data_IF_054218518134
#
_entry.id   IF_054218518134
#
_cell.length_a   1.000
_cell.length_b   1.000
_cell.length_c   1.000
_cell.angle_alpha   90.00
_cell.angle_beta   90.00
_cell.angle_gamma   90.00
#
_symmetry.space_group_name_H-M   'P 1'
#
loop_
_entity.id
_entity.type
_entity.pdbx_description
1 polymer ?
#
# COMPACT_ATOMS: atom_id res chain seq x y z
N UNK A 1 -4.67 -22.16 -45.36
CA UNK A 1 -4.94 -21.61 -43.93
C UNK A 1 -3.25 -21.92 -42.90
N UNK A 2 -2.57 -20.82 -43.25
CA UNK A 2 -1.05 -21.06 -42.26
C UNK A 2 -1.37 -20.01 -41.37
N UNK A 3 -0.87 -20.23 -39.74
CA UNK A 3 -1.31 -19.23 -39.25
C UNK A 3 0.26 -18.07 -38.96
N UNK A 4 -0.04 -16.87 -39.33
CA UNK A 4 1.30 -15.85 -39.39
C UNK A 4 1.48 -15.43 -37.65
N UNK A 5 3.17 -15.81 -37.72
CA UNK A 5 3.00 -15.32 -36.27
C UNK A 5 3.68 -14.12 -35.86
N UNK A 6 3.23 -13.25 -35.08
CA UNK A 6 3.08 -12.18 -34.55
C UNK A 6 4.61 -11.93 -34.02
N UNK A 7 6.20 -11.89 -34.54
CA UNK A 7 6.97 -11.13 -33.64
C UNK A 7 6.82 -9.56 -33.26
N UNK A 8 7.04 -9.49 -31.93
CA UNK A 8 7.01 -8.51 -31.18
C UNK A 8 8.44 -8.02 -30.93
N UNK A 9 8.75 -7.00 -31.87
CA UNK A 9 10.41 -5.84 -31.72
C UNK A 9 9.42 -4.68 -30.47
N UNK A 10 10.40 -4.98 -29.38
CA UNK A 10 9.54 -3.64 -28.60
C UNK A 10 10.04 -2.68 -28.86
N UNK A 11 10.13 -1.99 -29.13
CA UNK A 11 10.26 -0.21 -29.18
C UNK A 11 9.79 0.61 -28.61
N UNK A 12 10.27 1.76 -27.81
CA UNK A 12 9.54 2.52 -27.35
C UNK A 12 9.17 4.00 -27.77
N UNK A 13 7.79 4.53 -28.11
CA UNK A 13 7.16 4.94 -28.33
C UNK A 13 5.40 4.77 -28.38
N UNK A 14 4.73 5.53 -28.17
CA UNK A 14 3.39 5.63 -27.75
C UNK A 14 2.99 5.99 -29.31
N UNK A 15 3.00 4.92 -30.45
CA UNK A 15 2.21 5.09 -31.19
C UNK A 15 1.01 3.89 -31.25
N UNK A 16 0.09 4.73 -31.38
CA UNK A 16 -1.03 4.29 -31.08
C UNK A 16 -1.64 2.85 -32.51
N UNK A 17 -2.12 1.84 -31.44
CA UNK A 17 -2.51 0.52 -32.09
C UNK A 17 -3.20 1.09 -33.12
N UNK A 18 -3.36 0.82 -34.13
CA UNK A 18 -3.94 1.24 -35.23
C UNK A 18 -4.68 -0.64 -35.56
N UNK A 19 -6.02 -0.88 -35.05
CA UNK A 19 -6.57 -1.92 -35.33
C UNK A 19 -7.20 -1.35 -36.75
N UNK A 20 -7.43 -1.64 -38.06
CA UNK A 20 -8.44 -0.89 -39.13
C UNK A 20 -9.72 -2.24 -38.79
N UNK A 21 -10.60 -1.61 -38.76
CA UNK A 21 -12.12 -2.11 -38.74
C UNK A 21 -12.65 -1.63 -39.73
N UNK A 22 -12.57 -1.44 -40.77
CA UNK A 22 -13.30 -0.04 -41.79
C UNK A 22 -13.92 1.24 -41.05
N UNK A 23 -14.80 1.74 -41.85
CA UNK A 23 -14.88 3.51 -42.23
C UNK A 23 -15.56 4.00 -40.40
N UNK A 24 -15.66 3.31 -39.62
CA UNK A 24 -16.02 3.84 -38.11
C UNK A 24 -14.59 4.22 -37.71
N UNK A 25 -14.37 5.42 -37.30
CA UNK A 25 -12.97 5.33 -36.15
C UNK A 25 -13.43 5.33 -35.14
N UNK A 26 -13.30 4.53 -34.25
CA UNK A 26 -13.30 4.41 -32.69
C UNK A 26 -12.65 5.16 -32.26
N UNK A 27 -12.51 6.33 -31.83
CA UNK A 27 -11.33 6.79 -30.71
C UNK A 27 -11.18 5.91 -29.56
N UNK A 28 -10.37 5.11 -29.63
CA UNK A 28 -10.01 4.18 -28.42
C UNK A 28 -9.60 5.06 -27.47
N UNK A 29 -9.85 5.92 -26.53
CA UNK A 29 -9.17 6.88 -25.14
C UNK A 29 -8.07 5.84 -25.20
N UNK A 30 -7.06 5.88 -25.00
CA UNK A 30 -6.03 4.75 -24.85
C UNK A 30 -6.48 4.43 -22.89
N UNK A 31 -6.37 3.56 -22.98
CA UNK A 31 -6.68 3.17 -21.29
C UNK A 31 -5.78 3.70 -20.25
N UNK A 32 -6.30 5.01 -19.35
CA UNK A 32 -5.48 5.02 -18.31
C UNK A 32 -5.20 4.45 -17.19
N UNK A 33 -3.99 4.55 -17.13
CA UNK A 33 -3.32 3.33 -15.73
C UNK A 33 -4.25 4.03 -14.84
N UNK A 34 -4.33 3.11 -13.88
CA UNK A 34 -5.33 3.45 -12.65
C UNK A 34 -4.33 3.05 -11.44
N UNK A 35 -3.52 4.16 -10.71
CA UNK A 35 -2.69 4.73 -9.87
C UNK A 35 -3.82 4.78 -8.45
N UNK A 36 -3.41 3.67 -7.57
CA UNK A 36 -3.91 4.47 -6.33
C UNK A 36 -2.71 4.32 -4.99
N UNK A 37 -2.78 5.37 -4.08
CA UNK A 37 -1.92 5.26 -3.20
C UNK A 37 -2.76 4.69 -1.94
N UNK A 38 -2.00 3.70 -1.06
CA UNK A 38 -2.27 2.81 0.26
C UNK A 38 -1.64 3.89 1.34
N UNK A 39 -1.77 4.63 1.83
CA UNK A 39 -1.45 5.39 3.04
C UNK A 39 -1.03 5.10 4.20
N UNK A 40 0.08 5.37 5.20
CA UNK A 40 0.08 4.64 6.35
C UNK A 40 1.05 4.97 6.94
N UNK A 41 1.37 4.98 8.59
CA UNK A 41 2.60 5.19 9.03
C UNK A 41 3.11 4.08 9.15
N UNK A 42 2.93 2.37 9.08
CA UNK A 42 3.28 1.39 9.10
C UNK A 42 4.19 1.04 10.12
N UNK A 43 3.80 1.35 11.61
CA UNK A 43 4.80 1.17 12.27
C UNK A 43 4.70 0.34 13.25
N UNK A 44 4.96 -0.93 13.48
CA UNK A 44 5.61 -1.55 11.61
C UNK A 44 4.69 -2.18 11.41
N UNK A 45 4.56 -2.48 9.95
CA UNK A 45 3.23 -3.18 9.05
C UNK A 45 3.14 -4.20 9.35
N UNK A 46 1.88 -4.40 9.61
CA UNK A 46 1.09 -6.05 9.91
C UNK A 46 0.91 -6.98 8.92
N UNK A 47 0.66 -8.09 9.11
CA UNK A 47 -0.63 -9.27 8.27
C UNK A 47 -1.40 -8.15 7.84
N UNK A 48 -2.35 -7.47 9.12
CA UNK A 48 -3.60 -6.76 8.25
C UNK A 48 -3.12 -5.88 7.15
N UNK A 49 -1.91 -5.16 7.42
CA UNK A 49 -1.95 -4.11 6.07
C UNK A 49 -0.88 -4.91 4.85
N UNK A 50 -0.92 -6.21 4.88
CA UNK A 50 -0.53 -6.95 3.70
C UNK A 50 -1.66 -7.22 3.06
N UNK A 51 -3.01 -7.77 4.00
CA UNK A 51 -3.76 -8.33 3.38
C UNK A 51 -4.53 -7.30 2.52
N UNK A 52 -4.37 -5.57 3.31
CA UNK A 52 -4.86 -4.65 2.18
C UNK A 52 -4.04 -4.67 0.95
N UNK A 53 -2.73 -4.56 0.91
CA UNK A 53 -1.66 -4.43 0.10
C UNK A 53 -2.33 -5.31 -0.93
N UNK A 54 -2.61 -6.53 -1.00
CA UNK A 54 -2.69 -7.37 -1.64
C UNK A 54 -3.85 -7.45 -2.40
N UNK A 55 -5.07 -7.33 -1.67
CA UNK A 55 -6.21 -6.66 -2.21
C UNK A 55 -6.41 -5.29 -3.08
N UNK A 56 -5.64 -4.55 -2.61
CA UNK A 56 -5.70 -3.34 -3.26
C UNK A 56 -4.88 -3.84 -4.65
N UNK A 57 -3.63 -4.34 -4.78
CA UNK A 57 -2.83 -4.55 -5.70
C UNK A 57 -3.59 -5.43 -6.95
N UNK A 58 -4.48 -6.03 -6.62
CA UNK A 58 -5.49 -6.66 -7.66
C UNK A 58 -6.76 -5.65 -8.13
N UNK A 59 -6.60 -4.09 -7.69
CA UNK A 59 -7.88 -3.90 -7.91
C UNK A 59 -7.16 -2.79 -8.89
N UNK A 60 -6.47 -1.95 -9.17
CA UNK A 60 -5.06 -1.16 -9.73
C UNK A 60 -4.35 -1.31 -10.64
N UNK A 61 -3.59 -0.42 -11.54
CA UNK A 61 -2.39 -0.79 -12.37
C UNK A 61 -0.97 -0.42 -12.00
N UNK A 62 -1.37 0.15 -10.89
CA UNK A 62 -0.28 0.36 -9.78
C UNK A 62 -0.75 0.83 -8.34
N UNK A 63 -0.01 0.30 -7.45
CA UNK A 63 -0.42 0.78 -5.93
C UNK A 63 0.94 1.18 -5.59
N UNK A 64 0.51 2.37 -4.64
CA UNK A 64 1.89 3.04 -4.26
C UNK A 64 1.76 2.85 -2.29
N UNK A 65 2.60 2.23 -1.85
CA UNK A 65 2.27 2.26 -0.43
C UNK A 65 3.19 3.07 0.33
N UNK A 66 2.30 4.69 0.57
CA UNK A 66 2.73 5.83 0.83
C UNK A 66 3.21 5.72 2.79
N UNK A 67 4.27 5.82 2.73
CA UNK A 67 4.74 6.04 4.08
C UNK A 67 4.85 7.12 4.70
N UNK A 68 3.89 7.72 5.50
CA UNK A 68 4.12 8.73 5.94
C UNK A 68 4.79 8.97 6.81
N UNK A 69 6.14 10.47 6.81
CA UNK A 69 6.91 10.96 7.70
C UNK A 69 6.24 12.25 8.72
N UNK A 70 6.17 11.56 9.54
CA UNK A 70 5.26 12.76 10.55
C UNK A 70 6.47 12.75 11.52
N UNK A 71 6.65 14.09 11.74
CA UNK A 71 7.83 14.77 13.10
C UNK A 71 7.25 15.06 13.86
N UNK A 72 6.02 14.87 14.17
CA UNK A 72 5.36 15.40 15.26
C UNK A 72 5.15 14.03 16.34
N UNK A 73 4.99 12.48 15.56
CA UNK A 73 5.16 11.50 16.57
C UNK A 73 6.52 10.85 16.65
N UNK A 74 6.55 9.79 17.57
CA UNK A 74 7.89 9.15 17.74
C UNK A 74 7.76 7.77 17.34
N UNK A 75 7.72 7.07 16.16
CA UNK A 75 7.53 6.09 16.17
C UNK A 75 8.85 5.05 16.34
N UNK A 76 8.14 3.42 16.71
CA UNK A 76 9.16 3.09 17.13
C UNK A 76 10.84 2.58 15.66
N UNK A 77 9.99 3.03 14.94
CA UNK A 77 11.41 2.90 13.14
C UNK A 77 11.11 3.97 12.81
N UNK A 78 12.29 4.51 12.52
CA UNK A 78 12.19 5.48 11.33
C UNK A 78 11.72 5.32 10.35
N UNK A 79 11.63 6.36 9.56
CA UNK A 79 10.74 6.32 8.03
C UNK A 79 11.36 5.27 7.25
N UNK A 80 13.10 5.25 7.22
CA UNK A 80 13.99 4.00 6.56
C UNK A 80 13.50 3.17 6.94
N UNK A 81 13.49 2.81 8.26
CA UNK A 81 13.24 1.60 8.90
C UNK A 81 11.67 0.99 8.19
N UNK A 82 10.75 1.99 8.33
CA UNK A 82 9.93 1.45 7.71
C UNK A 82 9.51 0.80 6.45
N UNK A 83 10.11 2.09 5.01
CA UNK A 83 9.86 1.59 3.75
C UNK A 83 11.15 0.77 3.19
N UNK A 84 11.88 0.09 4.31
CA UNK A 84 12.64 -1.20 3.93
C UNK A 84 11.81 -2.50 4.26
N UNK A 85 11.12 -2.09 4.91
CA UNK A 85 10.36 -3.41 6.08
C UNK A 85 9.08 -3.64 5.17
N UNK A 86 8.37 -2.32 4.41
CA UNK A 86 7.57 -2.48 3.39
C UNK A 86 8.45 -3.41 1.87
N UNK A 87 9.19 -2.51 1.67
CA UNK A 87 10.37 -2.90 0.68
C UNK A 87 10.07 -4.77 0.71
N UNK A 88 10.89 -5.07 1.74
CA UNK A 88 11.24 -6.43 1.64
C UNK A 88 9.87 -7.61 1.43
N UNK A 89 9.04 -7.12 2.44
CA UNK A 89 7.50 -7.63 3.11
C UNK A 89 6.16 -7.88 1.36
N UNK A 90 6.95 -6.89 0.44
CA UNK A 90 6.03 -6.56 -0.74
C UNK A 90 6.90 -7.25 -1.93
N UNK A 91 8.28 -7.63 -1.70
CA UNK A 91 9.16 -7.57 -3.00
C UNK A 91 8.54 -8.64 -4.09
N UNK A 92 7.76 -9.56 -3.62
CA UNK A 92 7.03 -10.52 -4.29
C UNK A 92 5.53 -10.17 -5.44
N UNK A 93 5.22 -8.75 -5.11
CA UNK A 93 4.03 -8.00 -5.81
C UNK A 93 4.77 -7.46 -6.55
N UNK A 94 4.56 -7.14 -8.26
CA UNK A 94 5.21 -6.43 -9.43
C UNK A 94 4.85 -5.14 -9.34
N UNK A 95 3.44 -4.77 -9.14
CA UNK A 95 3.18 -3.36 -9.43
C UNK A 95 2.76 -2.51 -7.99
N UNK A 96 3.17 -3.65 -6.80
CA UNK A 96 3.55 -2.62 -5.52
C UNK A 96 4.65 -1.71 -5.61
N UNK A 97 5.04 -0.04 -5.21
CA UNK A 97 5.91 0.57 -5.14
C UNK A 97 5.53 0.92 -3.72
N UNK A 98 6.57 1.49 -2.81
CA UNK A 98 7.02 1.67 -1.54
C UNK A 98 7.63 3.14 -1.77
N UNK A 99 7.29 4.17 -1.17
CA UNK A 99 7.50 5.36 -1.00
C UNK A 99 7.21 6.33 0.20
N UNK A 100 8.49 6.88 0.92
CA UNK A 100 8.09 7.96 1.72
C UNK A 100 7.44 9.04 1.46
N UNK A 101 6.58 10.06 2.02
CA UNK A 101 6.11 11.29 1.81
C UNK A 101 5.97 12.33 2.91
N UNK A 102 6.19 13.33 3.09
CA UNK A 102 6.14 14.48 4.10
C UNK A 102 4.73 15.50 3.72
N UNK A 103 4.16 16.16 4.26
CA UNK A 103 3.12 17.00 4.12
C UNK A 103 1.95 16.80 4.13
N UNK A 104 1.38 17.20 3.38
CA UNK A 104 -0.50 16.90 2.87
C UNK A 104 -0.62 15.62 1.66
N UNK A 105 -1.18 14.47 2.24
CA UNK A 105 -1.70 13.67 1.18
C UNK A 105 -2.50 13.75 0.04
N UNK A 106 -2.61 14.81 -0.30
CA UNK A 106 -3.63 15.39 -1.46
C UNK A 106 -2.28 15.97 -2.43
N UNK A 107 -1.10 16.40 -2.05
CA UNK A 107 -0.36 16.93 -3.13
C UNK A 107 0.80 15.36 -3.19
N UNK A 108 0.85 14.31 -2.23
CA UNK A 108 1.72 13.36 -2.66
C UNK A 108 0.77 12.71 -3.44
N UNK A 109 -0.69 12.60 -3.69
CA UNK A 109 -1.51 12.03 -4.88
C UNK A 109 -0.81 12.69 -6.57
N UNK A 110 -1.19 14.10 -6.51
CA UNK A 110 -0.84 14.78 -7.26
C UNK A 110 0.76 14.42 -8.06
N UNK A 111 1.73 14.70 -7.28
CA UNK A 111 3.17 14.47 -7.54
C UNK A 111 2.73 12.62 -8.19
N UNK A 112 1.80 12.00 -7.84
CA UNK A 112 1.96 10.63 -8.18
C UNK A 112 0.73 10.46 -9.46
N UNK A 113 0.48 11.61 -10.00
CA UNK A 113 -0.97 11.94 -10.81
C UNK A 113 -1.83 10.86 -10.64
N UNK A 114 -2.17 10.77 -9.37
CA UNK A 114 -3.03 9.73 -8.36
C UNK A 114 -4.27 10.50 -7.88
N UNK A 115 -5.51 9.81 -8.39
CA UNK A 115 -6.71 10.19 -7.66
C UNK A 115 -7.15 9.15 -6.77
N UNK A 116 -7.42 8.16 -6.77
CA UNK A 116 -7.90 6.89 -5.93
C UNK A 116 -6.65 6.96 -4.30
N UNK A 117 -7.26 7.09 -3.15
CA UNK A 117 -6.58 7.26 -2.15
C UNK A 117 -7.48 5.35 -1.68
N UNK A 118 -6.69 4.30 -1.46
CA UNK A 118 -7.15 3.19 -0.27
C UNK A 118 -6.69 2.98 0.98
N UNK A 119 -8.07 3.00 1.82
CA UNK A 119 -7.68 2.30 2.97
C UNK A 119 -8.45 1.31 3.71
N UNK A 120 -7.71 0.84 4.55
CA UNK A 120 -8.61 -0.49 5.66
C UNK A 120 -9.29 -0.33 6.71
N UNK A 121 -10.36 -0.62 7.18
CA UNK A 121 -11.18 -0.55 8.09
C UNK A 121 -11.14 -1.83 9.01
N UNK A 122 -11.30 -1.93 10.20
CA UNK A 122 -11.03 -3.15 11.16
C UNK A 122 -12.03 -2.91 11.70
N UNK A 123 -12.63 -2.24 12.27
CA UNK A 123 -13.69 -1.94 13.01
C UNK A 123 -14.76 -0.33 13.08
N UNK A 124 -16.21 -0.47 13.28
CA UNK A 124 -16.88 0.48 13.06
C UNK A 124 -15.85 1.97 14.02
N UNK A 125 -14.90 1.94 14.36
CA UNK A 125 -14.14 3.23 15.25
C UNK A 125 -13.37 3.84 14.03
N UNK A 126 -12.63 2.90 13.74
CA UNK A 126 -11.62 3.48 12.45
C UNK A 126 -12.54 3.97 11.13
N UNK A 127 -14.52 3.85 10.90
CA UNK A 127 -14.60 4.23 10.15
C UNK A 127 -14.99 5.82 10.39
N UNK A 128 -15.47 6.22 11.52
CA UNK A 128 -15.48 7.76 11.69
C UNK A 128 -14.71 9.02 11.49
N UNK A 129 -13.44 8.29 11.84
CA UNK A 129 -12.13 8.62 11.96
C UNK A 129 -11.67 8.98 10.35
N UNK A 130 -11.57 7.67 9.71
CA UNK A 130 -11.31 7.74 8.24
C UNK A 130 -11.96 9.02 7.68
N UNK A 131 -13.64 8.32 7.26
CA UNK A 131 -14.42 9.12 7.46
C UNK A 131 -14.09 10.80 7.05
N UNK A 132 -14.19 10.77 7.71
CA UNK A 132 -13.29 12.67 8.42
C UNK A 132 -12.26 12.93 7.64
N UNK A 133 -11.49 12.53 7.27
CA UNK A 133 -10.11 12.15 6.94
C UNK A 133 -10.70 12.20 5.08
N UNK A 134 -11.20 11.20 4.46
CA UNK A 134 -11.45 10.96 3.18
C UNK A 134 -12.32 12.38 2.88
N UNK A 135 -13.35 12.82 3.38
CA UNK A 135 -13.80 14.50 3.42
C UNK A 135 -13.35 15.29 3.54
N UNK A 136 -12.27 15.34 4.07
CA UNK A 136 -11.17 16.25 4.38
C UNK A 136 -10.58 16.39 3.06
N UNK A 137 -9.69 15.43 2.46
CA UNK A 137 -8.99 15.16 1.49
C UNK A 137 -9.98 15.50 -0.09
N UNK A 138 -11.28 15.31 -0.18
CA UNK A 138 -12.28 15.82 -0.88
C UNK A 138 -12.67 17.20 -1.33
N UNK A 139 -12.05 17.77 0.12
CA UNK A 139 -12.52 18.79 0.55
C UNK A 139 -11.96 19.91 -0.76
N UNK A 140 -10.19 19.12 -0.29
CA UNK A 140 -9.39 19.73 -0.62
C UNK A 140 -8.92 19.67 -2.37
N UNK A 141 -9.87 18.47 -2.45
CA UNK A 141 -9.49 18.46 -4.30
C UNK A 141 -10.70 17.34 -4.69
N UNK A 142 -11.46 17.62 -5.38
CA UNK A 142 -13.01 17.05 -5.59
C UNK A 142 -12.74 15.94 -6.59
N UNK A 143 -11.59 15.76 -7.43
CA UNK A 143 -11.41 14.45 -8.27
C UNK A 143 -10.75 13.31 -7.20
N UNK A 144 -10.56 13.52 -5.97
CA UNK A 144 -9.93 12.44 -5.01
C UNK A 144 -10.68 11.62 -4.63
N UNK A 145 -11.07 10.93 -4.99
CA UNK A 145 -11.61 8.92 -4.30
C UNK A 145 -11.47 8.97 -3.10
N UNK A 146 -11.86 8.21 -2.11
CA UNK A 146 -11.47 7.39 -1.16
C UNK A 146 -12.31 6.23 -0.90
N UNK A 147 -11.30 4.76 -1.26
CA UNK A 147 -11.79 3.50 -1.18
C UNK A 147 -11.31 3.02 0.15
N UNK A 148 -12.63 2.30 0.60
CA UNK A 148 -12.44 1.41 1.89
C UNK A 148 -12.52 0.31 1.95
N UNK A 149 -11.65 -0.22 2.17
CA UNK A 149 -11.88 -2.12 2.36
C UNK A 149 -11.96 -2.26 3.62
N UNK A 150 -12.92 -3.78 3.72
CA UNK A 150 -12.99 -3.43 5.16
C UNK A 150 -11.90 -5.01 4.97
N UNK A 151 -11.38 -5.21 6.24
CA UNK A 151 -10.52 -5.73 6.50
C UNK A 151 -10.89 -7.19 7.19
N UNK A 152 -10.31 -8.30 6.45
CA UNK A 152 -10.32 -10.08 6.85
C UNK A 152 -10.59 -10.14 8.46
N UNK A 153 -11.58 -10.46 8.66
CA UNK A 153 -12.08 -11.28 9.73
C UNK A 153 -10.83 -11.47 11.08
N UNK A 154 -9.66 -12.70 10.48
CA UNK A 154 -8.52 -13.07 10.69
C UNK A 154 -7.72 -11.27 11.47
N UNK A 155 -7.58 -10.86 10.53
CA UNK A 155 -6.72 -9.78 10.90
C UNK A 155 -7.09 -8.48 11.63
N UNK A 156 -8.35 -8.28 11.86
CA UNK A 156 -9.46 -7.31 12.61
C UNK A 156 -8.83 -6.38 14.10
N UNK A 157 -8.43 -7.92 14.63
CA UNK A 157 -7.49 -7.16 15.87
C UNK A 157 -6.40 -6.99 15.52
N UNK A 158 -5.94 -6.58 14.82
CA UNK A 158 -4.83 -6.31 14.59
C UNK A 158 -3.88 -5.00 14.31
N UNK A 159 -3.56 -3.99 15.08
CA UNK A 159 -3.17 -2.95 15.39
C UNK A 159 -1.55 -2.60 15.43
N UNK A 160 -0.61 -2.31 14.63
CA UNK A 160 0.95 -1.94 14.88
C UNK A 160 0.97 -1.26 16.29
N UNK A 161 -0.11 -0.36 17.22
CA UNK A 161 0.04 -0.25 18.65
C UNK A 161 -0.04 -1.54 19.02
N UNK A 162 -1.05 -2.51 19.35
CA UNK A 162 -0.85 -3.90 19.75
C UNK A 162 0.10 -4.78 19.41
N UNK A 163 0.62 -5.36 18.33
CA UNK A 163 1.84 -5.17 17.87
C UNK A 163 3.21 -4.60 18.38
N UNK A 164 3.01 -3.66 18.93
CA UNK A 164 3.89 -3.05 19.65
C UNK A 164 4.38 -3.10 21.09
N UNK A 165 3.00 -3.06 21.84
CA UNK A 165 2.72 -3.60 22.18
C UNK A 165 2.94 -4.92 23.57
N UNK A 166 2.60 -5.62 22.57
CA UNK A 166 2.51 -7.38 22.56
C UNK A 166 4.22 -7.34 23.05
N UNK A 167 4.74 -7.29 21.57
CA UNK A 167 6.68 -6.74 21.21
C UNK A 167 7.39 -6.35 22.66
N UNK A 168 6.63 -5.33 23.52
CA UNK A 168 7.41 -4.43 24.40
C UNK A 168 7.36 -5.44 25.08
N UNK A 169 6.30 -6.43 25.82
CA UNK A 169 6.44 -7.19 26.88
C UNK A 169 6.91 -8.93 26.88
N UNK A 170 7.64 -8.97 25.45
CA UNK A 170 8.30 -10.53 25.47
C UNK A 170 7.10 -11.51 25.20
N UNK A 171 6.02 -10.90 24.13
CA UNK A 171 5.13 -11.42 23.49
C UNK A 171 5.58 -11.88 21.99
N UNK A 172 4.60 -12.99 21.72
CA UNK A 172 5.52 -13.46 20.58
C UNK A 172 4.03 -13.24 19.63
N UNK A 173 5.19 -12.70 18.37
CA UNK A 173 4.56 -11.24 17.01
C UNK A 173 4.34 -12.22 16.30
N UNK A 174 4.69 -13.32 16.02
CA UNK A 174 4.93 -14.07 15.22
C UNK A 174 4.06 -14.74 13.81
N UNK A 175 2.51 -14.65 14.61
CA UNK A 175 1.10 -14.51 13.85
C UNK A 175 0.29 -12.85 13.68
N UNK A 176 1.36 -11.84 14.19
CA UNK A 176 0.82 -10.84 13.80
C UNK A 176 1.57 -9.79 12.83
N UNK A 177 2.88 -10.48 12.40
CA UNK A 177 3.13 -9.50 11.43
C UNK A 177 4.16 -10.30 10.58
N UNK A 178 4.40 -10.32 9.40
CA UNK A 178 5.21 -11.12 8.85
C UNK A 178 6.80 -11.32 9.42
N UNK A 179 7.33 -12.46 9.47
CA UNK A 179 8.78 -13.40 10.22
C UNK A 179 10.02 -12.47 9.81
N UNK A 180 10.31 -11.44 9.12
CA UNK A 180 11.19 -11.12 8.74
C UNK A 180 10.61 -9.33 9.78
N UNK A 181 9.66 -8.82 10.10
CA UNK A 181 9.02 -8.02 10.79
C UNK A 181 9.43 -8.24 12.16
N UNK A 182 9.33 -9.80 12.91
CA UNK A 182 8.84 -10.11 13.97
C UNK A 182 10.64 -10.16 14.77
N UNK A 183 11.40 -10.77 13.71
CA UNK A 183 12.95 -10.48 13.94
C UNK A 183 13.41 -8.77 14.22
N UNK A 184 12.74 -7.86 13.40
CA UNK A 184 13.28 -6.42 13.63
C UNK A 184 12.61 -5.99 14.95
N UNK A 185 11.29 -6.59 15.67
CA UNK A 185 10.87 -6.42 16.86
C UNK A 185 11.53 -6.65 18.03
N UNK A 186 12.23 -7.92 17.68
CA UNK A 186 12.96 -9.00 18.67
C UNK A 186 14.17 -8.02 18.40
N UNK A 187 14.91 -7.36 17.69
CA UNK A 187 16.29 -6.34 17.95
C UNK A 187 15.74 -5.52 18.31
N UNK A 188 14.94 -4.84 18.43
CA UNK A 188 14.78 -3.01 18.78
C UNK A 188 14.14 -3.53 20.29
N UNK A 189 13.57 -4.48 20.39
CA UNK A 189 13.69 -4.47 21.83
C UNK A 189 14.13 -5.09 22.58
N UNK A 190 15.29 -5.52 22.40
CA UNK A 190 16.11 -6.32 22.74
C UNK A 190 16.05 -7.62 23.35
N UNK A 191 14.93 -8.17 23.07
CA UNK A 191 14.73 -9.69 23.12
C UNK A 191 16.04 -10.63 23.95
N UNK A 192 16.30 -11.05 24.76
CA UNK A 192 17.34 -11.49 25.98
C UNK A 192 16.85 -13.07 25.14
N UNK A 193 17.88 -13.44 24.38
CA UNK A 193 17.60 -15.34 24.36
C UNK A 193 17.61 -15.51 25.15
N UNK A 194 16.29 -16.19 26.06
CA UNK A 194 16.42 -17.28 27.27
C UNK A 194 17.17 -18.52 26.39
N UNK A 195 18.26 -18.38 26.88
CA UNK A 195 19.36 -19.66 27.06
C UNK A 195 18.44 -20.65 28.00
N UNK A 196 17.83 -21.96 26.92
CA UNK A 196 17.49 -22.52 27.54
C UNK A 196 17.59 -23.34 28.43
N UNK A 197 18.51 -23.63 29.65
CA UNK A 197 18.75 -24.67 30.18
C UNK A 197 18.03 -26.12 30.33
#
# INVERSE_FOLDING_TARGET
MNPVFLESTIGTSYDSIGIDLGKDKINIRGVKMRTAVYPGSFDPVTLGHINIIKRSSKMVDKLIVGVLNNSNKSPLFSVEERVNMLKEVCKDIENVEIEAFEGLLVEFLKEKNSNIIIRGLRAISDFEYELQIAQTNSSLDPTIDTIFLVTDVEYSYLSSSIVKEVAQYGGNVDQLVPRYISGLLKEKYNYKEDKNE
#
